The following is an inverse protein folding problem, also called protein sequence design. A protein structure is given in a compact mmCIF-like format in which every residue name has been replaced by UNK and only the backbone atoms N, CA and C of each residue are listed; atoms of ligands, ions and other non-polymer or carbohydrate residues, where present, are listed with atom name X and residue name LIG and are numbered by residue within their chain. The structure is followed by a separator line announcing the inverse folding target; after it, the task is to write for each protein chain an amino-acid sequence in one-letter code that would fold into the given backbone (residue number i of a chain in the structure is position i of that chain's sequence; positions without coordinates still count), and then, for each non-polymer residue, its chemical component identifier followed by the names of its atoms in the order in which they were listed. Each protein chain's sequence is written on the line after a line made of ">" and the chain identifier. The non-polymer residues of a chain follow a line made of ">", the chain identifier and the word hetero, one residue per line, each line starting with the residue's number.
data_IF_064736241639
#
_entry.id   IF_064736241639
#
_cell.length_a   1.000
_cell.length_b   1.000
_cell.length_c   1.000
_cell.angle_alpha   90.00
_cell.angle_beta   90.00
_cell.angle_gamma   90.00
#
_symmetry.space_group_name_H-M   'P 1'
#
loop_
_entity.id
_entity.type
_entity.pdbx_description
1 polymer ?
#
# COMPACT_ATOMS: atom_id res chain seq x y z
N UNK A 1 4.69 9.04 -19.28
CA UNK A 1 6.01 7.53 -18.19
C UNK A 1 6.42 6.64 -19.47
N UNK A 2 7.25 6.49 -19.44
CA UNK A 2 8.02 5.31 -20.07
C UNK A 2 7.00 3.78 -20.45
N UNK A 3 7.37 3.29 -21.75
CA UNK A 3 6.55 2.06 -21.53
C UNK A 3 6.71 0.44 -19.97
N UNK A 4 7.35 1.09 -19.68
CA UNK A 4 7.89 -0.37 -19.19
C UNK A 4 7.36 0.47 -17.79
N UNK A 5 7.31 1.67 -17.47
CA UNK A 5 6.16 2.34 -16.45
C UNK A 5 4.97 1.95 -16.61
N UNK A 6 4.61 2.02 -17.84
CA UNK A 6 2.72 2.26 -18.47
C UNK A 6 2.72 0.43 -18.10
N UNK A 7 3.48 -0.42 -18.52
CA UNK A 7 3.02 -1.75 -18.19
C UNK A 7 3.63 -2.31 -16.68
N UNK A 8 4.43 -1.80 -16.03
CA UNK A 8 4.62 -1.86 -14.60
C UNK A 8 2.94 -1.52 -14.02
N UNK A 9 2.26 -0.21 -14.24
CA UNK A 9 1.06 0.32 -13.95
C UNK A 9 0.33 -0.28 -14.09
N UNK A 10 -0.06 -0.66 -15.29
CA UNK A 10 -1.17 -1.69 -15.32
C UNK A 10 -1.68 -3.05 -14.82
N UNK A 11 -0.06 -3.68 -14.65
CA UNK A 11 -0.23 -4.52 -13.93
C UNK A 11 -0.56 -4.70 -12.70
N UNK A 12 -0.41 -3.24 -11.80
CA UNK A 12 0.00 -3.42 -10.22
C UNK A 12 -1.43 -2.75 -9.89
N UNK A 13 -2.32 -1.44 -10.53
CA UNK A 13 -2.92 -0.79 -9.93
C UNK A 13 -4.09 -0.99 -9.57
N UNK A 14 -4.62 -2.18 -10.10
CA UNK A 14 -6.44 -2.39 -10.21
C UNK A 14 -6.04 -3.53 -8.80
N UNK A 15 -5.17 -4.58 -8.99
CA UNK A 15 -5.38 -5.34 -7.86
C UNK A 15 -4.83 -4.68 -6.30
N UNK A 16 -4.25 -3.82 -6.61
CA UNK A 16 -3.69 -3.40 -5.36
C UNK A 16 -4.80 -2.42 -4.71
N UNK A 17 -5.62 -1.47 -5.64
CA UNK A 17 -6.57 -0.98 -5.11
C UNK A 17 -7.89 -1.98 -4.66
N UNK A 18 -7.76 -3.05 -4.95
CA UNK A 18 -8.78 -3.78 -4.75
C UNK A 18 -7.84 -4.69 -3.31
N UNK A 19 -6.91 -5.10 -3.07
CA UNK A 19 -6.56 -5.68 -2.14
C UNK A 19 -6.20 -4.33 -0.45
N UNK A 20 -6.38 -3.44 -1.56
CA UNK A 20 -6.28 -2.27 -0.32
C UNK A 20 -7.56 -2.16 0.20
N UNK A 21 -8.28 -2.57 -0.48
CA UNK A 21 -9.99 -2.38 0.10
C UNK A 21 -10.30 -3.33 0.80
N UNK A 22 -9.90 -4.89 0.74
CA UNK A 22 -10.33 -5.51 1.38
C UNK A 22 -9.68 -5.37 2.69
N UNK A 23 -8.16 -5.21 2.74
CA UNK A 23 -7.46 -4.59 4.09
C UNK A 23 -7.68 -3.75 4.80
N UNK A 24 -8.86 -2.53 4.19
CA UNK A 24 -9.45 -1.84 5.03
C UNK A 24 -10.51 -2.35 5.89
N UNK A 25 -10.99 -3.52 5.11
CA UNK A 25 -12.19 -4.35 5.37
C UNK A 25 -12.07 -5.52 6.44
N UNK A 26 -10.66 -5.86 7.06
CA UNK A 26 -10.23 -6.63 7.76
C UNK A 26 -9.43 -7.81 7.30
N UNK A 27 -9.48 -8.01 6.14
CA UNK A 27 -9.13 -8.81 5.46
C UNK A 27 -7.61 -9.01 4.72
N UNK A 28 -6.68 -9.33 5.11
CA UNK A 28 -5.35 -8.94 5.00
C UNK A 28 -4.65 -9.98 3.68
N UNK A 29 -5.19 -11.02 3.45
CA UNK A 29 -5.02 -11.84 2.15
C UNK A 29 -5.08 -11.30 1.16
N UNK A 30 -5.37 -10.40 0.47
CA UNK A 30 -5.06 -10.24 -1.02
C UNK A 30 -4.13 -9.40 -0.92
N UNK A 31 -3.97 -8.50 0.34
CA UNK A 31 -2.36 -7.51 0.47
C UNK A 31 -1.67 -8.21 0.01
N UNK A 32 -1.16 -9.53 1.20
CA UNK A 32 -0.15 -10.87 1.30
C UNK A 32 -0.05 -11.42 -0.53
N UNK A 33 -1.17 -11.93 -1.12
CA UNK A 33 -0.81 -12.13 -1.96
C UNK A 33 0.01 -11.19 -3.23
N UNK A 34 0.20 -10.24 -3.19
CA UNK A 34 1.23 -8.69 -3.45
C UNK A 34 1.71 -9.01 -3.19
N UNK A 35 2.67 -9.33 -2.07
CA UNK A 35 3.79 -8.86 -1.59
C UNK A 35 4.10 -10.11 -1.77
N UNK A 36 6.08 -10.30 -1.58
CA UNK A 36 6.99 -10.87 -2.05
C UNK A 36 6.73 -11.53 -0.79
N UNK A 37 7.28 -12.79 -0.65
CA UNK A 37 7.45 -14.17 -0.03
C UNK A 37 8.87 -14.23 0.33
N UNK A 38 9.92 -13.57 -0.56
CA UNK A 38 11.30 -14.01 -0.26
C UNK A 38 11.99 -12.65 0.43
N UNK A 39 12.99 -12.67 1.02
CA UNK A 39 13.33 -12.09 1.68
C UNK A 39 15.02 -11.33 0.72
N UNK A 40 15.00 -9.63 0.56
CA UNK A 40 14.49 -9.21 1.87
C UNK A 40 13.00 -8.45 1.84
N UNK A 41 12.27 -8.25 2.73
CA UNK A 41 11.38 -7.84 2.85
C UNK A 41 11.22 -6.72 3.55
N UNK A 42 10.55 -5.76 3.67
CA UNK A 42 10.03 -5.11 5.10
C UNK A 42 9.17 -3.72 5.01
N UNK A 43 8.65 -3.45 6.05
CA UNK A 43 7.77 -2.47 6.29
C UNK A 43 7.92 -1.74 7.29
N UNK A 44 7.67 -0.04 6.70
CA UNK A 44 7.59 0.92 7.78
C UNK A 44 6.60 1.66 7.98
N UNK A 45 5.57 1.63 9.06
CA UNK A 45 4.41 2.10 8.78
C UNK A 45 3.95 3.51 10.13
N UNK A 46 2.83 4.05 10.34
CA UNK A 46 2.83 4.84 11.06
C UNK A 46 3.18 4.50 12.69
N UNK A 47 3.15 5.01 13.91
CA UNK A 47 3.46 5.29 14.86
C UNK A 47 4.93 4.36 15.46
N UNK A 48 5.75 4.91 14.54
CA UNK A 48 7.53 3.95 14.33
C UNK A 48 6.73 2.43 14.02
N UNK A 49 6.11 1.80 13.57
CA UNK A 49 6.32 0.57 13.17
C UNK A 49 7.19 0.06 12.61
N UNK A 50 7.81 -1.33 12.79
CA UNK A 50 9.21 -1.48 11.87
C UNK A 50 8.45 -3.15 11.93
N UNK A 51 8.76 -2.97 10.88
CA UNK A 51 8.81 -5.15 10.48
C UNK A 51 9.68 -5.66 9.45
N UNK A 52 10.36 -6.56 9.28
CA UNK A 52 11.65 -6.96 8.59
C UNK A 52 11.60 -8.46 8.76
N UNK A 53 11.50 -8.79 7.51
CA UNK A 53 11.54 -10.32 6.54
C UNK A 53 10.08 -10.77 6.79
N UNK A 54 9.82 -12.01 6.14
CA UNK A 54 8.78 -12.26 5.51
C UNK A 54 7.30 -13.02 6.30
N UNK A 55 7.73 -13.57 7.23
CA UNK A 55 7.23 -13.65 8.23
C UNK A 55 6.57 -12.40 9.61
N UNK A 56 7.55 -11.46 10.07
CA UNK A 56 6.90 -10.20 10.57
C UNK A 56 6.65 -9.07 9.69
N UNK A 57 6.49 -9.62 8.54
CA UNK A 57 5.56 -8.17 7.85
C UNK A 57 3.94 -8.62 7.71
N UNK A 58 4.15 -10.31 7.53
CA UNK A 58 2.89 -10.83 6.82
C UNK A 58 1.90 -10.61 8.46
N UNK A 59 3.05 -10.88 9.51
CA UNK A 59 1.81 -11.22 10.73
C UNK A 59 1.20 -9.79 10.94
N UNK A 60 2.48 -8.62 10.70
CA UNK A 60 2.00 -7.46 10.82
C UNK A 60 0.94 -7.26 10.42
N UNK A 61 0.62 -7.00 8.46
CA UNK A 61 -0.46 -6.73 8.16
C UNK A 61 -1.64 -7.95 8.83
N UNK A 62 -1.51 -8.54 9.28
CA UNK A 62 -3.02 -9.42 9.46
C UNK A 62 -3.41 -9.07 10.59
N UNK A 63 -2.67 -8.19 11.96
CA UNK A 63 -2.94 -7.76 13.05
C UNK A 63 -3.34 -6.44 12.57
N UNK A 64 -2.85 -6.02 11.91
CA UNK A 64 -3.67 -4.02 11.62
C UNK A 64 -4.70 -4.29 10.59
N UNK A 65 -4.48 -5.17 10.07
CA UNK A 65 -6.39 -5.21 8.89
C UNK A 65 -7.26 -5.54 9.57
N UNK A 66 -6.82 -6.54 11.08
CA UNK A 66 -7.86 -6.36 12.25
C UNK A 66 -8.85 -4.97 12.83
N UNK A 67 -7.91 -4.41 12.66
CA UNK A 67 -8.52 -2.87 12.78
C UNK A 67 -9.35 -1.89 12.36
N UNK A 68 -9.39 -2.61 11.32
CA UNK A 68 -10.13 -1.52 10.04
C UNK A 68 -11.58 -2.03 9.31
N UNK A 69 -12.61 -1.87 9.16
CA UNK A 69 -13.68 -2.32 8.87
C UNK A 69 -14.81 -0.58 8.26
N UNK A 70 -15.97 -1.32 7.79
CA UNK A 70 -16.66 -0.86 7.10
C UNK A 70 -15.59 0.40 5.44
N UNK A 71 -15.03 0.26 4.90
CA UNK A 71 -14.43 1.14 4.10
C UNK A 71 -15.17 1.71 3.05
N UNK A 72 -16.09 2.76 3.58
CA UNK A 72 -16.96 3.30 2.12
C UNK A 72 -16.42 4.21 1.59
N UNK A 73 -14.64 4.67 1.47
CA UNK A 73 -14.22 5.62 0.67
C UNK A 73 -12.71 4.95 0.53
N UNK A 74 -12.32 4.50 -0.47
CA UNK A 74 -10.86 4.33 -0.55
C UNK A 74 -10.38 4.67 -1.85
N UNK A 75 -9.46 5.37 -1.79
CA UNK A 75 -8.66 5.82 -2.86
C UNK A 75 -7.18 6.07 -2.90
N UNK A 76 -6.60 4.91 -3.80
CA UNK A 76 -5.01 5.44 -4.28
C UNK A 76 -4.98 6.20 -5.15
N UNK A 77 -4.41 7.58 -4.85
CA UNK A 77 -3.39 8.49 -5.68
C UNK A 77 -2.36 8.77 -5.84
N UNK A 78 -1.85 7.95 -7.35
CA UNK A 78 -0.32 8.11 -7.71
C UNK A 78 -0.09 9.33 -7.94
N UNK A 79 0.88 9.28 -7.56
CA UNK A 79 1.96 10.50 -7.78
C UNK A 79 2.90 10.62 -8.34
N UNK A 80 3.82 9.66 -8.67
CA UNK A 80 4.78 9.15 -9.39
C UNK A 80 5.59 8.01 -8.99
N UNK A 81 6.16 7.29 -10.73
CA UNK A 81 5.87 6.33 -10.68
C UNK A 81 7.25 5.76 -11.60
N UNK A 82 8.30 4.99 -11.58
CA UNK A 82 9.25 4.64 -11.91
C UNK A 82 9.38 2.75 -12.23
N UNK A 83 9.59 2.31 -13.41
CA UNK A 83 10.25 1.00 -13.48
C UNK A 83 11.22 0.99 -14.45
N UNK A 84 12.30 -0.11 -14.05
CA UNK A 84 13.27 0.02 -14.76
C UNK A 84 14.15 -1.40 -14.66
N UNK A 85 13.51 -2.94 -15.66
CA UNK A 85 14.49 -3.86 -15.75
C UNK A 85 13.63 -4.83 -14.51
N UNK A 86 14.22 -5.24 -13.29
CA UNK A 86 13.33 -5.88 -12.36
C UNK A 86 13.19 -5.37 -10.83
N UNK A 87 12.95 -4.10 -11.38
CA UNK A 87 12.70 -3.26 -9.80
C UNK A 87 11.75 -1.84 -10.36
N UNK A 88 10.69 -1.14 -9.71
CA UNK A 88 10.05 -0.63 -9.46
C UNK A 88 9.65 0.09 -8.26
N UNK A 89 9.17 1.54 -8.31
CA UNK A 89 8.81 2.00 -7.18
C UNK A 89 7.63 2.68 -7.40
N UNK A 90 6.38 3.22 -6.33
CA UNK A 90 5.32 3.65 -6.91
C UNK A 90 5.38 5.09 -5.24
N UNK A 91 4.65 5.88 -5.44
CA UNK A 91 4.51 6.47 -4.53
C UNK A 91 3.30 7.74 -4.83
N UNK A 92 2.51 7.65 -3.48
CA UNK A 92 1.09 8.30 -3.52
C UNK A 92 0.32 8.55 -2.34
N UNK A 93 -0.66 8.71 -2.60
CA UNK A 93 -1.45 8.69 -1.31
C UNK A 93 -2.55 7.90 -1.09
N UNK A 94 -3.45 7.45 -0.13
CA UNK A 94 -4.26 6.65 0.24
C UNK A 94 -5.15 7.58 1.18
N UNK A 95 -6.34 7.15 0.51
CA UNK A 95 -7.77 8.19 1.05
C UNK A 95 -8.40 7.14 1.71
N UNK A 96 -8.88 7.51 2.68
CA UNK A 96 -9.81 6.52 3.34
C UNK A 96 -10.66 6.98 4.34
N UNK A 97 -11.76 6.66 3.87
CA UNK A 97 -12.92 6.65 4.96
C UNK A 97 -13.94 5.36 5.57
N UNK A 98 -13.65 5.71 6.62
CA UNK A 98 -14.35 3.89 7.18
C UNK A 98 -14.43 3.97 8.62
N UNK A 99 -14.22 2.98 9.23
CA UNK A 99 -14.31 2.36 10.45
C UNK A 99 -12.56 2.05 10.71
N UNK A 100 -12.07 2.00 11.84
CA UNK A 100 -10.93 2.41 12.60
C UNK A 100 -10.77 2.04 14.17
N UNK A 101 -10.04 0.96 14.70
CA UNK A 101 -10.42 0.70 16.05
C UNK A 101 -12.18 0.88 16.30
N UNK A 102 -13.04 0.90 15.77
CA UNK A 102 -14.23 0.98 16.05
C UNK A 102 -14.77 2.33 16.26
N UNK A 103 -13.62 3.17 15.69
CA UNK A 103 -14.71 4.71 15.54
C UNK A 103 -14.94 4.89 14.35
N UNK A 104 -15.97 4.77 13.71
CA UNK A 104 -16.70 4.82 12.94
C UNK A 104 -16.62 6.31 11.66
N UNK A 105 -16.56 6.68 10.65
CA UNK A 105 -16.39 8.10 10.07
C UNK A 105 -15.10 8.36 10.33
N UNK A 106 -13.72 7.53 10.73
CA UNK A 106 -12.87 8.16 10.59
C UNK A 106 -12.16 8.60 9.21
N UNK A 107 -11.48 9.10 8.96
CA UNK A 107 -10.76 9.88 7.92
C UNK A 107 -9.43 9.64 7.98
N UNK A 108 -8.34 8.98 7.14
CA UNK A 108 -7.24 8.47 6.96
C UNK A 108 -6.35 9.34 5.56
N UNK A 109 -5.84 9.92 5.90
CA UNK A 109 -4.43 9.81 4.44
C UNK A 109 -3.56 9.56 4.83
N UNK A 110 -3.44 8.51 3.67
CA UNK A 110 -1.60 8.17 4.38
C UNK A 110 -0.41 8.83 3.04
N UNK A 111 0.69 8.99 3.34
CA UNK A 111 1.50 8.52 2.68
C UNK A 111 2.42 7.23 2.01
N UNK A 112 2.03 7.15 1.49
CA UNK A 112 2.53 5.76 0.79
C UNK A 112 3.65 5.42 -0.28
N UNK A 113 4.95 4.75 0.24
CA UNK A 113 5.92 4.37 -1.11
C UNK A 113 6.20 2.94 -1.00
N UNK A 114 6.29 2.16 -2.36
CA UNK A 114 6.25 1.01 -2.80
C UNK A 114 7.21 0.93 -3.28
N UNK A 115 8.05 -0.13 -2.89
CA UNK A 115 8.99 -0.63 -3.85
C UNK A 115 8.70 -2.06 -4.48
N UNK A 116 9.01 -2.73 -5.32
CA UNK A 116 9.08 -3.73 -6.48
C UNK A 116 9.98 -3.93 -6.59
N UNK A 117 9.83 -6.08 -6.92
CA UNK A 117 10.61 -6.67 -7.40
C UNK A 117 10.13 -7.40 -7.88
N UNK A 118 10.64 -7.96 -9.59
CA UNK A 118 9.91 -8.57 -10.52
C UNK A 118 10.89 -9.93 -9.78
N UNK A 119 9.64 -10.94 -9.58
CA UNK A 119 9.24 -12.26 -9.30
C UNK A 119 8.84 -13.31 -10.09
N UNK A 120 9.35 -14.27 -10.56
CA UNK A 120 8.70 -15.38 -12.10
C UNK A 120 8.11 -14.57 -12.45
N UNK A 121 8.32 -13.50 -13.67
CA UNK A 121 7.77 -12.52 -14.08
C UNK A 121 6.57 -11.63 -13.79
N UNK A 122 6.35 -12.07 -12.56
CA UNK A 122 5.40 -11.03 -11.95
C UNK A 122 5.56 -10.04 -10.67
N UNK A 123 5.42 -8.62 -11.01
CA UNK A 123 5.55 -7.57 -9.91
C UNK A 123 5.06 -7.93 -8.64
N UNK A 124 6.02 -8.03 -7.36
CA UNK A 124 5.47 -8.05 -6.07
C UNK A 124 6.28 -7.02 -5.03
N UNK A 125 5.64 -6.43 -4.23
CA UNK A 125 6.18 -5.56 -3.07
C UNK A 125 6.82 -6.19 -2.53
N UNK A 126 8.61 -5.67 -2.32
CA UNK A 126 9.16 -5.95 -1.38
C UNK A 126 9.42 -5.19 0.01
N UNK A 127 9.01 -3.71 -0.20
CA UNK A 127 9.22 -2.74 0.63
C UNK A 127 8.20 -1.88 0.42
N UNK A 128 7.54 -1.34 1.90
CA UNK A 128 6.83 -0.12 1.83
C UNK A 128 7.01 0.65 3.00
N UNK A 129 6.61 1.83 2.83
CA UNK A 129 6.79 2.54 4.25
C UNK A 129 5.16 3.60 4.00
N UNK A 130 5.01 3.65 5.16
CA UNK A 130 3.48 3.97 4.79
C UNK A 130 3.14 4.54 6.29
N UNK A 131 2.54 6.22 6.23
CA UNK A 131 2.19 7.35 7.36
C UNK A 131 0.98 8.22 7.32
N UNK A 132 -0.28 7.90 8.34
CA UNK A 132 -0.80 8.73 8.67
C UNK A 132 -0.27 10.21 8.82
N UNK A 133 -0.90 10.97 7.39
CA UNK A 133 -0.42 12.74 7.47
C UNK A 133 -2.12 13.26 7.40
N UNK A 134 -2.49 14.26 8.46
CA UNK A 134 -3.61 14.50 8.43
C UNK A 134 -3.69 15.74 7.49
N UNK A 135 -3.03 16.07 7.37
CA UNK A 135 -2.30 17.47 6.50
C UNK A 135 -2.01 16.85 4.78
N UNK A 136 -1.67 15.95 4.58
CA UNK A 136 -1.23 15.46 3.75
C UNK A 136 -2.28 15.47 2.38
N UNK A 137 -1.56 16.26 1.43
CA UNK A 137 -2.73 16.59 0.11
C UNK A 137 -1.74 17.13 -0.99
N UNK A 138 -2.25 16.70 -2.10
CA UNK A 138 -1.43 17.43 -3.36
C UNK A 138 -0.90 18.91 -3.48
N UNK A 139 -0.05 19.27 -3.26
CA UNK A 139 -0.36 21.12 -3.38
C UNK A 139 -1.33 21.74 -4.38
N UNK A 140 -1.69 20.81 -5.54
CA UNK A 140 -2.37 21.72 -6.26
C UNK A 140 -3.97 21.50 -5.74
N UNK A 141 -4.20 20.69 -4.89
CA UNK A 141 -5.49 20.35 -4.80
C UNK A 141 -5.90 21.28 -3.17
N UNK A 142 -4.98 21.69 -2.69
CA UNK A 142 -5.42 22.54 -1.70
C UNK A 142 -5.69 23.55 -2.12
N UNK A 143 -6.20 24.19 -1.90
CA UNK A 143 -6.70 25.52 -1.48
C UNK A 143 -6.25 26.19 -0.89
#
# INVERSE_FOLDING_TARGET
>A
MGPETDAFLTEVLREQQAAEVAFRNGDAEPRLALWSCQEPMSWLGQYGACATGAADVREHFRRVATRFSDPREFLFELIEADAHGDAAYSVGFEHFLGSFDGHPDTVMTHRVSRVYRREDGRWRIAHGHGDVAPWARRSSSRA
#
